data_IF_758031035013
#
_entry.id   IF_758031035013
#
_cell.length_a   1.000
_cell.length_b   1.000
_cell.length_c   1.000
_cell.angle_alpha   90.00
_cell.angle_beta   90.00
_cell.angle_gamma   90.00
#
_symmetry.space_group_name_H-M   'P 1'
#
loop_
_entity.id
_entity.type
_entity.pdbx_description
1 polymer ?
#
# COMPACT_ATOMS: atom_id res chain seq x y z
N UNK A 1 -29.77 -16.46 4.88
CA UNK A 1 -28.55 -15.49 4.63
C UNK A 1 -27.38 -16.81 4.41
N UNK A 2 -27.14 -16.79 3.15
CA UNK A 2 -26.54 -18.13 2.91
C UNK A 2 -24.65 -17.06 3.40
N UNK A 3 -23.58 -17.91 3.53
CA UNK A 3 -22.70 -16.96 4.04
C UNK A 3 -21.61 -17.14 2.79
N UNK A 4 -21.98 -15.85 2.75
CA UNK A 4 -20.46 -15.39 0.96
C UNK A 4 -19.76 -16.12 1.04
N UNK A 5 -19.75 -17.52 0.05
CA UNK A 5 -18.32 -18.55 -0.34
C UNK A 5 -17.76 -17.87 -1.24
N UNK A 6 -16.88 -17.28 -0.57
CA UNK A 6 -15.54 -17.10 -1.70
C UNK A 6 -14.87 -17.98 -1.98
N UNK A 7 -15.26 -18.10 -3.58
CA UNK A 7 -15.31 -19.58 -4.25
C UNK A 7 -13.86 -19.74 -5.22
N UNK A 8 -13.17 -18.29 -4.86
CA UNK A 8 -11.90 -18.37 -5.61
C UNK A 8 -10.55 -17.90 -5.28
N UNK A 9 -9.69 -18.63 -5.08
CA UNK A 9 -8.41 -18.45 -4.20
C UNK A 9 -7.69 -17.77 -5.04
N UNK A 10 -8.12 -16.26 -5.37
CA UNK A 10 -7.36 -15.21 -5.71
C UNK A 10 -6.50 -15.25 -4.53
N UNK A 11 -5.42 -15.11 -4.88
CA UNK A 11 -4.63 -14.36 -3.47
C UNK A 11 -3.86 -13.44 -3.99
N UNK A 12 -3.80 -12.25 -3.25
CA UNK A 12 -4.06 -10.79 -3.39
C UNK A 12 -2.18 -10.91 -3.34
N UNK A 13 -1.64 -10.33 -3.92
CA UNK A 13 0.07 -10.25 -3.67
C UNK A 13 0.01 -8.83 -2.86
N UNK A 14 0.32 -8.35 -1.81
CA UNK A 14 0.89 -7.29 -1.54
C UNK A 14 2.20 -6.96 -1.92
N UNK A 15 2.38 -6.66 -2.73
CA UNK A 15 4.20 -6.24 -3.09
C UNK A 15 4.58 -5.01 -3.00
N UNK A 16 5.84 -4.73 -2.51
CA UNK A 16 6.46 -3.18 -2.22
C UNK A 16 7.72 -3.47 -2.86
N UNK A 17 8.69 -2.79 -3.56
CA UNK A 17 9.45 -2.40 -4.43
C UNK A 17 10.46 -0.79 -4.10
N UNK A 18 11.79 -0.83 -3.48
CA UNK A 18 12.16 -0.05 -2.96
C UNK A 18 13.11 0.35 -4.01
N UNK A 19 13.61 1.64 -4.50
CA UNK A 19 14.62 2.29 -5.65
C UNK A 19 15.25 3.12 -4.81
N UNK A 20 16.50 3.29 -4.97
CA UNK A 20 17.54 4.40 -4.68
C UNK A 20 16.87 5.66 -5.78
N UNK A 21 17.69 6.82 -5.43
CA UNK A 21 17.80 8.05 -5.88
C UNK A 21 17.61 8.56 -7.25
N UNK A 22 18.38 7.26 -7.63
CA UNK A 22 18.88 7.10 -9.32
C UNK A 22 17.73 6.03 -9.81
N UNK A 23 16.55 5.66 -9.04
CA UNK A 23 15.23 4.28 -9.56
C UNK A 23 15.96 3.06 -9.93
N UNK A 24 17.02 2.54 -9.62
CA UNK A 24 17.57 1.43 -9.25
C UNK A 24 17.02 0.68 -8.17
N UNK A 25 16.66 -0.87 -8.61
CA UNK A 25 16.39 -1.43 -7.66
C UNK A 25 17.32 -1.88 -6.59
N UNK A 26 16.47 -1.62 -5.33
CA UNK A 26 17.59 -2.12 -4.33
C UNK A 26 16.96 -3.50 -3.58
N UNK A 27 15.59 -3.54 -2.77
CA UNK A 27 15.12 -4.70 -2.78
C UNK A 27 13.59 -4.43 -2.91
N UNK A 28 13.20 -5.88 -2.83
CA UNK A 28 11.46 -5.83 -2.74
C UNK A 28 11.30 -7.02 -1.56
N UNK A 29 9.84 -6.74 -1.41
CA UNK A 29 9.36 -7.45 0.09
C UNK A 29 7.55 -7.95 -0.81
N UNK A 30 7.53 -9.50 -0.94
CA UNK A 30 6.25 -9.91 -1.56
C UNK A 30 5.62 -10.97 0.07
N UNK A 31 4.20 -10.82 0.16
CA UNK A 31 3.22 -11.03 1.17
C UNK A 31 1.70 -11.53 0.74
N UNK A 32 1.59 -12.84 1.22
CA UNK A 32 0.24 -13.27 1.00
C UNK A 32 -0.92 -12.73 2.03
N UNK A 33 -2.13 -12.51 1.41
CA UNK A 33 -3.12 -11.89 1.75
C UNK A 33 -4.11 -12.79 1.78
N UNK A 34 -5.17 -12.87 2.12
CA UNK A 34 -6.47 -13.63 2.23
C UNK A 34 -7.21 -13.03 1.26
N UNK A 35 -7.89 -13.61 0.35
CA UNK A 35 -8.09 -13.87 -0.83
C UNK A 35 -9.93 -12.74 -0.82
N UNK A 36 -10.20 -12.45 -0.05
CA UNK A 36 -11.57 -12.01 0.59
C UNK A 36 -11.77 -10.44 0.99
N UNK A 37 -10.37 -9.69 0.34
CA UNK A 37 -10.18 -8.37 0.96
C UNK A 37 -11.13 -7.54 -0.26
N UNK A 38 -11.32 -6.32 -0.29
CA UNK A 38 -12.13 -5.10 -0.91
C UNK A 38 -10.71 -4.66 -1.50
N UNK A 39 -10.55 -3.76 -2.85
CA UNK A 39 -9.57 -3.39 -3.46
C UNK A 39 -8.49 -2.49 -2.53
N UNK A 40 -10.14 -1.32 -2.23
CA UNK A 40 -9.43 -0.33 -1.19
C UNK A 40 -9.54 -0.51 0.17
N UNK A 41 -9.58 -1.95 0.50
CA UNK A 41 -8.74 -2.07 2.20
C UNK A 41 -7.18 -3.26 1.76
N UNK A 42 -7.35 -3.31 0.72
CA UNK A 42 -6.21 -4.09 0.14
C UNK A 42 -4.85 -3.52 -0.06
N UNK A 43 -4.93 -2.53 -0.78
CA UNK A 43 -4.07 -1.03 -1.12
C UNK A 43 -3.95 -0.49 0.05
N UNK A 44 -4.66 -0.01 0.88
CA UNK A 44 -4.54 0.29 2.31
C UNK A 44 -3.46 -0.44 3.15
N UNK A 45 -3.89 -2.14 3.52
CA UNK A 45 -3.23 -2.97 4.20
C UNK A 45 -1.40 -3.01 3.52
N UNK A 46 -1.22 -2.86 2.10
CA UNK A 46 -0.23 -3.09 1.32
C UNK A 46 0.54 -1.59 1.48
N UNK A 47 -0.25 -0.77 1.70
CA UNK A 47 0.82 0.71 2.32
C UNK A 47 1.14 0.35 3.64
N UNK A 48 0.16 0.03 4.07
CA UNK A 48 0.15 -0.37 5.94
C UNK A 48 2.04 -1.32 5.75
N UNK A 49 1.70 -2.27 5.51
CA UNK A 49 2.87 -3.11 5.73
C UNK A 49 4.30 -2.61 4.90
N UNK A 50 4.29 -1.80 4.29
CA UNK A 50 5.49 -1.46 3.47
C UNK A 50 5.94 -0.06 4.07
N UNK A 51 4.97 0.97 5.05
CA UNK A 51 5.04 1.70 6.30
C UNK A 51 5.82 1.03 7.11
N UNK A 52 5.46 -0.08 7.46
CA UNK A 52 5.86 -1.00 8.80
C UNK A 52 7.50 -1.79 8.25
N UNK A 53 7.47 -2.12 7.15
CA UNK A 53 8.93 -2.75 6.47
C UNK A 53 9.92 -1.36 6.49
N UNK A 54 9.79 -0.09 6.09
CA UNK A 54 10.56 0.85 5.72
C UNK A 54 10.85 1.15 7.53
N UNK A 55 9.93 1.10 8.21
CA UNK A 55 10.12 1.51 9.99
C UNK A 55 11.16 0.39 10.66
N UNK A 56 11.14 -0.82 10.22
CA UNK A 56 11.80 -1.89 10.28
C UNK A 56 13.23 -1.63 9.80
N UNK A 57 13.00 -1.38 8.90
CA UNK A 57 14.39 -0.85 8.69
C UNK A 57 14.94 -0.04 8.59
N UNK A 58 14.27 1.03 9.45
CA UNK A 58 15.35 2.76 9.55
C UNK A 58 15.24 3.43 8.98
N UNK A 59 14.87 2.98 7.73
CA UNK A 59 14.96 3.84 6.50
C UNK A 59 13.91 5.39 7.04
N UNK A 60 14.18 6.32 6.47
CA UNK A 60 13.61 7.96 6.48
C UNK A 60 13.76 8.41 5.48
N UNK A 61 13.12 9.07 4.43
CA UNK A 61 13.05 10.47 3.47
C UNK A 61 12.18 9.50 2.32
N UNK A 62 11.41 8.57 2.57
CA UNK A 62 11.06 7.84 1.40
C UNK A 62 9.82 8.48 1.06
N UNK A 63 10.21 8.40 -0.45
CA UNK A 63 8.67 8.55 -1.45
C UNK A 63 8.02 7.77 -1.99
N UNK A 64 6.68 7.35 -1.46
CA UNK A 64 5.75 6.10 -1.79
C UNK A 64 5.39 6.30 -2.96
N UNK A 65 5.29 5.59 -4.11
CA UNK A 65 4.54 5.42 -5.31
C UNK A 65 3.39 4.13 -5.00
N UNK A 66 1.97 5.08 -5.22
CA UNK A 66 1.21 3.83 -5.42
C UNK A 66 0.47 3.50 -6.68
N UNK A 67 -0.24 3.01 -7.31
CA UNK A 67 -0.85 2.71 -8.52
C UNK A 67 -2.53 3.23 -8.10
N UNK A 68 -2.68 3.38 -6.75
CA UNK A 68 -4.07 3.65 -6.62
C UNK A 68 -4.07 4.89 -6.09
N UNK A 69 -4.31 5.50 -6.96
CA UNK A 69 -5.22 6.88 -6.73
C UNK A 69 -5.98 7.33 -5.68
N UNK A 70 -6.90 6.38 -5.33
CA UNK A 70 -8.27 6.56 -4.41
C UNK A 70 -7.08 6.63 -3.32
N UNK A 71 -6.20 5.58 -3.05
CA UNK A 71 -5.70 5.44 -1.29
C UNK A 71 -4.56 6.84 -1.58
N UNK A 72 -4.28 7.29 -2.69
CA UNK A 72 -3.47 8.61 -2.53
C UNK A 72 -3.88 9.68 -2.67
N UNK A 73 -4.98 10.23 -3.15
CA UNK A 73 -6.07 10.87 -2.60
C UNK A 73 -6.64 11.02 -0.84
N UNK A 74 -6.99 9.94 -0.33
CA UNK A 74 -7.10 9.79 1.07
C UNK A 74 -6.40 9.98 2.15
N UNK A 75 -5.25 9.99 1.70
CA UNK A 75 -4.22 10.32 2.61
C UNK A 75 -3.92 11.94 2.50
N UNK A 76 -3.85 12.62 1.49
CA UNK A 76 -3.37 13.95 1.19
C UNK A 76 -5.11 14.99 0.64
N UNK A 77 -6.33 14.25 1.23
CA UNK A 77 -7.53 14.72 1.28
C UNK A 77 -7.74 16.33 2.51
N UNK A 78 -6.49 15.77 3.48
CA UNK A 78 -6.79 16.42 4.65
C UNK A 78 -5.79 17.97 4.68
N UNK A 79 -4.44 18.02 3.64
CA UNK A 79 -3.95 18.87 3.41
C UNK A 79 -4.40 19.91 2.44
N UNK A 80 -5.32 19.66 1.64
CA UNK A 80 -5.66 21.04 0.86
C UNK A 80 -6.93 22.02 1.18
N UNK A 81 -6.57 21.94 3.04
CA UNK A 81 -7.89 22.99 3.70
C UNK A 81 -6.53 23.47 4.54
N UNK A 82 -5.33 23.57 4.31
CA UNK A 82 -4.71 24.86 5.45
C UNK A 82 -3.75 25.64 4.93
N UNK A 83 -3.70 26.07 3.15
CA UNK A 83 -3.25 27.06 2.84
C UNK A 83 -3.93 27.66 1.84
N UNK A 84 -4.60 28.36 2.27
CA UNK A 84 -5.46 29.55 1.32
C UNK A 84 -5.81 30.90 2.64
N UNK A 85 -4.45 31.47 3.26
CA UNK A 85 -5.36 32.69 4.38
C UNK A 85 -3.39 33.81 4.24
#
# INVERSE_FOLDING_TARGET
>A
MSPFQCSETRLVLEYACMRDDQDRFVLAKTEWIAPCIDVELGEALGLLSALQWVNNLHLHNMNFEMDSKRAVDCLYSDTVNVSEL
#
